data_IF_195172477590
#
_entry.id   IF_195172477590
#
_cell.length_a   1.000
_cell.length_b   1.000
_cell.length_c   1.000
_cell.angle_alpha   90.00
_cell.angle_beta   90.00
_cell.angle_gamma   90.00
#
_symmetry.space_group_name_H-M   'P 1'
#
loop_
_entity.id
_entity.type
_entity.pdbx_description
1 polymer ?
#
# COMPACT_ATOMS: atom_id res chain seq x y z
N UNK A 1 -38.37 -81.65 46.38
CA UNK A 1 -39.66 -80.96 46.11
C UNK A 1 -38.61 -79.34 45.70
N UNK A 2 -38.02 -79.42 44.83
CA UNK A 2 -36.92 -78.83 43.78
C UNK A 2 -37.46 -77.12 43.39
N UNK A 3 -37.13 -76.32 44.24
CA UNK A 3 -37.49 -74.91 43.81
C UNK A 3 -36.49 -74.18 42.75
N UNK A 4 -36.88 -74.25 41.49
CA UNK A 4 -36.25 -73.31 40.07
C UNK A 4 -35.95 -71.85 40.78
N UNK A 5 -35.37 -71.83 40.63
CA UNK A 5 -34.80 -70.10 40.67
C UNK A 5 -34.45 -69.67 39.03
N UNK A 6 -34.80 -68.99 38.69
CA UNK A 6 -35.14 -68.44 37.03
C UNK A 6 -34.01 -67.12 37.38
N UNK A 7 -32.43 -67.79 36.40
CA UNK A 7 -31.81 -65.83 37.19
C UNK A 7 -31.91 -65.60 35.59
N UNK A 8 -32.47 -64.17 35.79
CA UNK A 8 -32.58 -63.12 34.58
C UNK A 8 -31.24 -62.30 34.76
N UNK A 9 -31.02 -62.69 33.33
CA UNK A 9 -29.61 -61.84 33.43
C UNK A 9 -29.85 -60.19 32.44
N UNK A 10 -29.72 -59.74 32.91
CA UNK A 10 -29.92 -58.07 32.56
C UNK A 10 -28.86 -57.25 31.63
N UNK A 11 -29.31 -57.94 30.38
CA UNK A 11 -27.58 -57.19 29.64
C UNK A 11 -28.26 -55.53 29.28
N UNK A 12 -27.56 -54.97 30.03
CA UNK A 12 -27.53 -53.65 30.40
C UNK A 12 -26.89 -53.04 28.80
N UNK A 13 -27.35 -52.72 27.48
CA UNK A 13 -26.68 -51.84 26.25
C UNK A 13 -26.58 -50.41 26.99
N UNK A 14 -25.13 -50.32 27.14
CA UNK A 14 -24.59 -48.94 27.11
C UNK A 14 -24.62 -48.26 25.87
N UNK A 15 -25.02 -47.95 24.97
CA UNK A 15 -25.19 -46.74 23.70
C UNK A 15 -23.94 -45.83 23.92
N UNK A 16 -23.23 -46.29 23.68
CA UNK A 16 -21.93 -45.13 23.36
C UNK A 16 -22.34 -44.04 22.32
N UNK A 17 -22.80 -43.28 22.39
CA UNK A 17 -23.13 -41.83 21.61
C UNK A 17 -21.54 -41.58 20.87
N UNK A 18 -20.88 -42.00 20.07
CA UNK A 18 -19.64 -41.49 19.11
C UNK A 18 -20.42 -40.17 18.70
N UNK A 19 -20.00 -39.15 20.00
CA UNK A 19 -19.54 -38.06 19.55
C UNK A 19 -18.63 -37.35 18.82
N UNK A 20 -19.15 -37.43 17.61
CA UNK A 20 -18.32 -36.94 16.23
C UNK A 20 -17.82 -35.28 16.13
N UNK A 21 -16.75 -35.20 17.20
CA UNK A 21 -16.12 -33.65 17.19
C UNK A 21 -15.67 -33.47 16.25
N UNK A 22 -16.39 -33.02 14.81
CA UNK A 22 -15.39 -32.32 13.55
C UNK A 22 -14.34 -31.85 14.25
N UNK A 23 -13.26 -32.34 13.98
CA UNK A 23 -11.50 -31.60 14.45
C UNK A 23 -11.85 -30.43 13.25
N UNK A 24 -11.48 -29.39 13.42
CA UNK A 24 -11.01 -28.56 12.87
C UNK A 24 -10.34 -29.01 12.16
N UNK A 25 -9.66 -29.07 10.85
CA UNK A 25 -8.34 -29.66 10.47
C UNK A 25 -7.68 -28.63 10.86
N UNK A 26 -6.53 -28.91 11.42
CA UNK A 26 -5.17 -27.90 11.58
C UNK A 26 -4.66 -27.18 10.33
N UNK A 27 -4.99 -27.22 9.29
CA UNK A 27 -5.10 -26.84 8.03
C UNK A 27 -5.81 -25.31 7.93
N UNK A 28 -6.57 -24.86 8.75
CA UNK A 28 -7.26 -23.62 8.93
C UNK A 28 -6.42 -22.57 9.68
N UNK A 29 -5.89 -22.73 10.44
CA UNK A 29 -5.24 -21.95 11.51
C UNK A 29 -4.21 -21.17 11.16
N UNK A 30 -3.12 -21.32 9.83
CA UNK A 30 -1.97 -20.93 9.03
C UNK A 30 -2.44 -19.96 7.61
N UNK A 31 -3.48 -19.37 7.43
CA UNK A 31 -4.25 -19.01 6.89
C UNK A 31 -3.93 -17.47 6.67
N UNK A 32 -2.86 -16.49 6.24
CA UNK A 32 -2.90 -14.97 6.96
C UNK A 32 -4.33 -14.51 5.70
N UNK A 33 -5.14 -13.74 6.63
CA UNK A 33 -5.72 -12.67 6.20
C UNK A 33 -5.20 -11.73 5.15
N UNK A 34 -5.15 -11.78 4.11
CA UNK A 34 -4.76 -10.17 3.65
C UNK A 34 -5.71 -9.37 3.44
N UNK A 35 -6.87 -9.92 3.82
CA UNK A 35 -8.40 -8.94 3.75
C UNK A 35 -8.55 -8.07 4.99
N UNK A 36 -7.62 -7.95 5.56
CA UNK A 36 -6.93 -7.16 7.20
C UNK A 36 -6.37 -6.12 6.85
N UNK A 37 -6.71 -5.43 6.83
CA UNK A 37 -5.45 -3.77 6.90
C UNK A 37 -4.36 -4.15 7.53
N UNK A 38 -4.48 -4.34 8.95
CA UNK A 38 -3.38 -4.46 9.82
C UNK A 38 -2.83 -5.53 9.89
N UNK A 39 -3.37 -7.04 9.50
CA UNK A 39 -2.14 -7.88 8.85
C UNK A 39 -1.60 -7.44 7.64
N UNK A 40 -1.96 -6.83 6.69
CA UNK A 40 -1.07 -6.28 5.50
C UNK A 40 -0.10 -5.73 5.88
N UNK A 41 -0.01 -4.52 6.80
CA UNK A 41 0.72 -3.76 7.15
C UNK A 41 1.79 -4.75 8.27
N UNK A 42 1.27 -5.87 8.92
CA UNK A 42 2.10 -6.17 9.90
C UNK A 42 3.32 -6.91 8.92
N UNK A 43 2.62 -7.72 7.79
CA UNK A 43 3.43 -8.49 6.72
C UNK A 43 4.63 -7.66 6.23
N UNK A 44 3.99 -6.53 5.64
CA UNK A 44 4.93 -5.36 5.29
C UNK A 44 6.27 -5.05 6.04
N UNK A 45 5.57 -4.81 7.31
CA UNK A 45 6.96 -5.04 8.37
C UNK A 45 7.70 -5.94 9.05
N UNK A 46 7.41 -7.33 8.55
CA UNK A 46 8.19 -8.82 8.95
C UNK A 46 9.34 -8.41 7.43
N UNK A 47 8.79 -8.18 6.68
CA UNK A 47 9.77 -8.08 5.46
C UNK A 47 10.52 -6.81 5.20
N UNK A 48 9.96 -5.48 5.64
CA UNK A 48 11.10 -4.18 5.43
C UNK A 48 11.12 -3.50 6.82
N UNK A 49 11.09 -4.22 8.17
CA UNK A 49 11.53 -3.22 9.03
C UNK A 49 10.18 -2.54 9.98
N UNK A 50 10.37 -1.66 10.91
CA UNK A 50 9.33 -0.93 11.34
C UNK A 50 9.39 0.25 10.74
N UNK A 51 9.86 0.82 9.70
CA UNK A 51 9.71 1.96 9.27
C UNK A 51 8.80 2.28 8.05
N UNK A 52 8.01 1.37 7.74
CA UNK A 52 6.67 1.28 6.87
C UNK A 52 5.67 2.08 7.45
N UNK A 53 5.49 2.64 7.06
CA UNK A 53 4.80 3.78 6.78
C UNK A 53 2.51 3.72 6.69
N UNK A 54 2.73 2.92 5.54
CA UNK A 54 1.34 2.22 4.89
C UNK A 54 1.64 0.64 4.28
N UNK A 55 0.92 0.20 4.56
CA UNK A 55 0.62 -1.05 3.40
C UNK A 55 -0.56 -1.20 2.94
N UNK A 56 -1.05 -1.56 1.06
CA UNK A 56 -2.19 -1.59 0.54
C UNK A 56 -1.96 -2.95 -0.43
N UNK A 57 -3.20 -3.77 0.35
CA UNK A 57 -3.52 -4.48 -0.81
C UNK A 57 -3.84 -3.88 -2.11
N UNK A 58 -3.38 -4.60 -3.52
CA UNK A 58 -3.83 -4.28 -4.76
C UNK A 58 -4.20 -4.93 -5.61
N UNK A 59 -4.30 -4.32 -7.12
CA UNK A 59 -3.63 -5.03 -7.75
C UNK A 59 -2.68 -3.64 -8.77
N UNK A 60 -1.58 -4.71 -8.81
CA UNK A 60 -1.03 -3.43 -9.18
C UNK A 60 0.46 -3.21 -10.29
N UNK A 61 0.25 -4.62 -10.51
CA UNK A 61 1.30 -5.40 -12.02
C UNK A 61 0.43 -5.81 -13.00
N UNK A 62 -1.52 -6.11 -13.19
CA UNK A 62 -2.13 -6.90 -13.71
C UNK A 62 -2.15 -8.37 -13.60
N UNK A 63 -1.33 -9.13 -12.67
CA UNK A 63 -1.62 -10.61 -12.50
C UNK A 63 -2.73 -10.86 -11.35
N UNK A 64 -2.92 -12.63 -10.98
CA UNK A 64 -3.47 -12.44 -9.89
C UNK A 64 -3.13 -13.00 -8.56
N UNK A 65 -1.81 -12.50 -8.74
CA UNK A 65 -1.27 -12.85 -7.30
C UNK A 65 -1.56 -11.84 -5.76
N UNK A 66 -1.02 -12.24 -4.83
CA UNK A 66 -1.29 -11.13 -3.57
C UNK A 66 -0.60 -9.97 -3.72
N UNK A 67 -0.53 -8.82 -3.92
CA UNK A 67 0.18 -7.73 -3.90
C UNK A 67 0.52 -6.67 -3.20
N UNK A 68 1.20 -6.17 -2.56
CA UNK A 68 1.14 -4.94 -1.79
C UNK A 68 2.01 -3.83 -2.13
N UNK A 69 1.38 -2.82 -2.33
CA UNK A 69 2.41 -1.70 -2.07
C UNK A 69 2.48 -0.90 -0.54
N UNK A 70 3.37 -0.80 -0.55
CA UNK A 70 3.95 0.08 0.75
C UNK A 70 5.22 1.05 0.91
N UNK A 71 5.35 2.15 1.76
CA UNK A 71 6.43 2.80 1.64
C UNK A 71 7.19 2.60 2.95
N UNK A 72 8.69 3.25 2.79
CA UNK A 72 9.27 3.42 3.93
C UNK A 72 9.98 4.86 3.98
N UNK A 73 9.99 5.23 5.39
CA UNK A 73 11.06 6.96 4.88
C UNK A 73 12.34 6.56 6.26
N UNK A 74 13.42 7.35 5.27
CA UNK A 74 14.79 7.20 5.60
C UNK A 74 15.11 8.49 5.92
N UNK A 75 15.29 8.38 7.56
CA UNK A 75 15.74 10.02 7.61
C UNK A 75 16.92 10.38 8.29
N UNK A 76 17.77 9.74 8.03
CA UNK A 76 19.13 9.81 7.85
C UNK A 76 19.96 11.13 7.51
N UNK A 77 20.71 12.12 8.11
CA UNK A 77 20.92 12.82 7.75
C UNK A 77 21.96 12.80 6.21
N UNK A 78 22.30 11.99 6.20
CA UNK A 78 22.86 11.41 4.21
C UNK A 78 21.58 10.72 3.85
N UNK A 79 20.88 10.80 3.72
CA UNK A 79 19.54 10.15 2.70
C UNK A 79 18.44 9.96 3.70
N UNK A 80 17.73 11.60 3.33
CA UNK A 80 16.18 11.73 3.83
C UNK A 80 15.65 11.56 2.23
N UNK A 81 14.00 10.88 3.19
CA UNK A 81 12.92 11.02 1.57
C UNK A 81 12.48 9.62 2.07
N UNK A 82 11.31 8.93 0.91
CA UNK A 82 10.54 7.94 0.86
C UNK A 82 10.73 7.12 0.21
N UNK A 83 10.61 6.39 0.05
CA UNK A 83 10.76 4.72 -0.78
C UNK A 83 9.37 3.81 -0.85
N UNK A 84 9.24 3.92 -1.79
CA UNK A 84 8.11 2.80 -2.63
C UNK A 84 8.40 1.81 -3.05
N UNK A 85 7.54 0.45 -2.25
CA UNK A 85 8.17 -0.77 -2.64
C UNK A 85 6.72 -1.45 -3.14
N UNK A 86 6.65 -2.42 -3.80
CA UNK A 86 5.61 -3.56 -4.15
C UNK A 86 6.56 -4.97 -3.32
N UNK A 87 5.29 -5.64 -2.61
CA UNK A 87 5.76 -6.69 -2.28
C UNK A 87 5.05 -7.56 -3.34
N UNK A 88 5.02 -8.54 -3.51
CA UNK A 88 4.34 -10.00 -3.79
C UNK A 88 5.17 -11.08 -3.73
N UNK A 89 3.24 -12.09 -3.99
CA UNK A 89 3.39 -13.41 -3.39
C UNK A 89 4.01 -14.02 -4.37
N UNK A 90 5.16 -14.76 -4.16
CA UNK A 90 5.56 -15.68 -4.87
C UNK A 90 5.66 -16.95 -4.36
N UNK A 91 5.57 -18.13 -4.79
CA UNK A 91 5.59 -19.43 -4.11
C UNK A 91 5.75 -19.13 -2.61
N UNK A 92 4.38 -19.18 -2.38
CA UNK A 92 4.20 -18.68 -0.52
C UNK A 92 4.39 -17.56 0.17
N UNK A 93 5.64 -16.69 -0.09
CA UNK A 93 6.50 -15.95 0.45
C UNK A 93 6.11 -14.95 -0.42
N UNK A 94 5.90 -13.62 0.67
CA UNK A 94 6.06 -12.04 0.08
C UNK A 94 7.33 -11.94 -0.32
N UNK A 95 7.43 -11.43 -1.73
CA UNK A 95 9.03 -10.68 -2.00
C UNK A 95 9.27 -9.57 -2.50
N UNK A 96 10.22 -8.44 -2.44
CA UNK A 96 10.36 -7.63 -3.08
C UNK A 96 10.64 -7.51 -4.87
N UNK A 97 9.67 -7.00 -5.53
CA UNK A 97 9.50 -6.65 -6.83
C UNK A 97 10.01 -5.64 -7.26
N UNK A 98 9.55 -4.74 -6.85
CA UNK A 98 10.15 -3.59 -7.29
C UNK A 98 10.56 -2.69 -5.63
N UNK A 99 11.16 -1.41 -6.06
CA UNK A 99 11.68 -0.40 -5.05
C UNK A 99 11.90 0.77 -6.10
N UNK A 100 11.14 2.09 -5.86
CA UNK A 100 11.67 3.09 -6.28
C UNK A 100 13.35 3.88 -5.75
N UNK A 101 13.58 4.54 -6.45
CA UNK A 101 14.90 5.45 -5.75
C UNK A 101 14.14 6.26 -4.53
N UNK A 102 15.06 6.83 -3.48
CA UNK A 102 15.04 7.83 -2.40
C UNK A 102 13.87 8.83 -2.90
N UNK A 103 13.06 9.13 -2.84
CA UNK A 103 12.15 10.70 -3.40
C UNK A 103 12.46 11.91 -2.28
N UNK A 104 11.79 12.72 -3.01
CA UNK A 104 11.48 13.46 -1.38
C UNK A 104 10.41 13.74 -1.08
N UNK A 105 10.49 14.31 0.07
CA UNK A 105 8.76 14.00 0.68
C UNK A 105 9.24 12.88 2.40
N UNK A 106 8.24 13.53 3.20
CA UNK A 106 8.07 12.45 4.09
C UNK A 106 6.17 11.68 4.65
N UNK A 107 6.67 10.78 5.20
CA UNK A 107 5.24 10.93 5.48
C UNK A 107 4.49 10.72 7.16
N UNK A 108 5.19 12.13 7.72
CA UNK A 108 4.35 12.82 8.62
C UNK A 108 3.34 13.44 8.30
N UNK A 109 3.52 14.04 7.35
CA UNK A 109 2.31 14.96 6.99
C UNK A 109 2.12 14.61 5.31
N UNK A 110 1.27 13.65 5.15
CA UNK A 110 1.08 13.36 3.39
C UNK A 110 -0.20 12.47 3.38
N UNK A 111 -0.65 12.58 1.87
CA UNK A 111 -1.23 11.83 1.68
C UNK A 111 -0.95 11.01 1.10
N UNK A 112 -1.70 9.64 1.52
CA UNK A 112 -1.07 8.10 0.47
C UNK A 112 -2.28 7.11 0.14
N UNK A 113 -2.48 7.24 -1.01
CA UNK A 113 -3.84 6.44 -1.53
C UNK A 113 -3.69 5.53 -3.01
N UNK A 114 -4.69 4.86 -2.94
CA UNK A 114 -4.99 3.82 -4.60
C UNK A 114 -5.36 4.88 -5.14
N UNK A 115 -5.15 5.15 -6.47
CA UNK A 115 -5.48 5.85 -7.68
C UNK A 115 -5.55 4.41 -8.53
N UNK A 116 -7.17 4.54 -9.01
CA UNK A 116 -7.31 4.06 -10.30
C UNK A 116 -7.70 4.92 -11.42
N UNK A 117 -7.28 4.62 -12.41
CA UNK A 117 -7.30 5.54 -13.90
C UNK A 117 -8.46 4.89 -14.90
N UNK A 118 -9.15 5.38 -15.70
CA UNK A 118 -9.84 4.61 -16.47
C UNK A 118 -9.12 3.80 -17.62
N UNK A 119 -7.96 4.06 -18.02
CA UNK A 119 -6.96 3.66 -19.06
C UNK A 119 -6.32 2.47 -18.42
N UNK A 120 -5.89 2.12 -16.89
CA UNK A 120 -5.49 1.17 -16.81
C UNK A 120 -6.27 -0.09 -15.78
N UNK A 121 -5.76 -1.51 -16.05
CA UNK A 121 -6.70 -2.14 -15.58
C UNK A 121 -5.83 -2.75 -14.22
N UNK A 122 -5.05 -1.51 -13.53
CA UNK A 122 -4.58 -1.93 -12.11
C UNK A 122 -4.49 -0.65 -11.59
N UNK A 123 -4.00 -0.57 -10.09
CA UNK A 123 -3.96 0.55 -9.34
C UNK A 123 -2.58 1.27 -9.45
N UNK A 124 -2.95 2.32 -9.10
CA UNK A 124 -1.59 3.27 -8.78
C UNK A 124 -1.55 3.47 -7.44
N UNK A 125 -0.08 3.78 -6.76
CA UNK A 125 -0.08 4.94 -5.22
C UNK A 125 0.15 5.70 -6.04
N UNK A 126 -1.11 6.80 -5.52
CA UNK A 126 -0.55 8.42 -5.17
C UNK A 126 0.17 9.12 -4.11
N UNK A 127 1.20 9.42 -3.62
CA UNK A 127 1.67 10.48 -2.51
C UNK A 127 1.36 11.68 -3.15
N UNK A 128 1.03 12.70 -1.71
CA UNK A 128 1.63 13.67 -1.73
C UNK A 128 2.17 14.42 -0.05
N UNK A 129 3.19 14.85 -0.25
CA UNK A 129 3.23 15.20 0.97
C UNK A 129 3.21 16.81 0.89
N UNK A 130 2.56 17.09 2.04
CA UNK A 130 2.67 18.53 2.32
C UNK A 130 3.41 19.07 3.24
N UNK A 131 4.62 18.72 2.88
CA UNK A 131 5.35 19.56 3.62
C UNK A 131 5.83 21.01 3.12
N UNK A 132 5.02 22.07 3.80
CA UNK A 132 5.23 23.29 4.21
C UNK A 132 6.56 23.65 4.42
N UNK A 133 7.45 24.40 3.96
CA UNK A 133 8.52 24.79 4.70
C UNK A 133 7.33 26.06 5.59
N UNK A 134 7.28 26.48 6.63
CA UNK A 134 6.61 27.61 7.64
C UNK A 134 7.69 28.55 7.76
N UNK A 135 8.88 29.34 6.80
CA UNK A 135 9.20 29.87 6.58
C UNK A 135 8.62 31.25 6.03
N UNK A 136 9.03 32.66 6.43
CA UNK A 136 8.55 33.31 5.36
C UNK A 136 8.47 33.43 4.34
N UNK A 137 9.08 32.48 3.64
CA UNK A 137 9.63 32.22 2.27
C UNK A 137 9.01 31.20 1.24
N UNK A 138 7.77 30.74 1.83
CA UNK A 138 7.17 29.82 0.98
C UNK A 138 7.32 28.37 1.01
N UNK A 139 6.83 27.77 0.39
CA UNK A 139 6.56 25.71 0.16
C UNK A 139 7.17 25.23 -0.59
N UNK A 140 7.11 23.92 -0.34
CA UNK A 140 6.95 22.81 -1.77
C UNK A 140 6.24 21.79 -1.19
N UNK A 141 5.70 21.75 -2.44
CA UNK A 141 4.87 20.22 -2.20
C UNK A 141 5.53 19.09 -3.30
N UNK A 142 6.01 17.97 -3.15
CA UNK A 142 6.43 16.94 -4.21
C UNK A 142 5.17 15.94 -4.28
N UNK A 143 4.91 15.81 -5.13
CA UNK A 143 3.35 14.54 -5.55
C UNK A 143 3.82 13.31 -6.71
N UNK A 144 3.54 12.57 -6.03
CA UNK A 144 3.99 10.97 -7.18
C UNK A 144 3.01 10.65 -6.73
N UNK A 145 2.84 9.75 -8.70
CA UNK A 145 2.19 8.70 -9.02
C UNK A 145 2.91 7.38 -9.49
N UNK A 146 2.92 6.15 -8.71
CA UNK A 146 3.58 5.04 -8.92
C UNK A 146 3.28 4.47 -9.34
N UNK A 147 3.49 4.04 -10.61
CA UNK A 147 3.10 2.68 -11.91
C UNK A 147 4.19 1.75 -11.68
N UNK A 148 3.75 0.59 -10.74
CA UNK A 148 4.60 -0.33 -10.24
C UNK A 148 4.55 -1.02 -11.77
N UNK A 149 3.96 -1.68 -12.44
CA UNK A 149 3.59 -2.18 -13.64
C UNK A 149 4.66 -1.60 -14.67
N UNK A 150 4.84 -0.76 -15.34
CA UNK A 150 5.79 0.15 -15.86
C UNK A 150 6.80 1.14 -15.52
N UNK A 151 7.44 0.59 -13.96
CA UNK A 151 7.87 0.92 -12.99
C UNK A 151 8.35 2.67 -13.31
N UNK A 152 7.56 3.49 -13.84
CA UNK A 152 7.63 5.20 -14.16
C UNK A 152 6.72 5.52 -12.31
N UNK A 153 7.69 6.70 -12.15
CA UNK A 153 7.27 7.60 -11.16
C UNK A 153 7.18 8.64 -12.51
N UNK A 154 5.62 9.07 -11.88
CA UNK A 154 5.03 10.49 -12.34
C UNK A 154 5.20 11.64 -11.22
N UNK A 155 6.13 12.91 -11.82
CA UNK A 155 5.87 13.50 -10.69
C UNK A 155 5.45 14.89 -10.92
N UNK A 156 4.98 15.30 -9.90
CA UNK A 156 3.87 17.04 -9.73
C UNK A 156 4.82 17.63 -8.69
N UNK A 157 5.47 18.66 -8.79
CA UNK A 157 6.54 19.66 -7.79
C UNK A 157 6.07 20.76 -7.57
N UNK A 158 5.38 21.04 -6.73
CA UNK A 158 4.79 23.15 -6.60
C UNK A 158 5.73 23.61 -5.34
N UNK A 159 5.25 24.76 -6.15
CA UNK A 159 7.01 25.95 -5.32
C UNK A 159 5.82 27.05 -5.09
N UNK A 160 6.00 27.28 -4.06
CA UNK A 160 5.34 29.07 -3.68
C UNK A 160 6.48 29.39 -2.98
N UNK A 161 6.45 30.88 -3.87
CA UNK A 161 7.22 32.11 -2.76
C UNK A 161 6.66 33.10 -2.61
N UNK A 162 7.82 33.77 -1.54
CA UNK A 162 6.53 35.02 -1.54
C UNK A 162 6.58 35.96 -2.26
N UNK A 163 5.69 36.46 -2.72
CA UNK A 163 5.40 37.42 -3.21
C UNK A 163 5.43 37.28 -5.24
N UNK A 164 5.33 35.92 -5.21
CA UNK A 164 5.55 35.32 -6.46
C UNK A 164 4.68 34.43 -6.88
N UNK A 165 4.25 33.77 -8.16
CA UNK A 165 3.51 33.10 -8.39
C UNK A 165 3.87 31.94 -7.60
N UNK A 166 2.96 31.12 -7.70
CA UNK A 166 2.60 29.32 -7.34
C UNK A 166 2.62 28.63 -8.63
N UNK A 167 4.30 28.01 -9.08
CA UNK A 167 4.35 27.19 -9.76
C UNK A 167 4.49 25.67 -9.92
N UNK A 168 3.51 25.23 -10.57
CA UNK A 168 3.87 23.57 -10.62
C UNK A 168 4.66 22.93 -11.83
N UNK A 169 5.42 22.13 -11.47
CA UNK A 169 6.49 21.91 -12.41
C UNK A 169 5.64 20.27 -12.53
N UNK A 170 6.06 19.67 -13.39
CA UNK A 170 5.26 17.87 -14.26
C UNK A 170 6.76 17.56 -14.99
N UNK A 171 6.91 16.51 -14.57
CA UNK A 171 7.89 15.18 -15.08
C UNK A 171 7.98 15.32 -16.20
N UNK A 172 8.40 15.27 -17.77
CA UNK A 172 8.82 15.19 -18.70
C UNK A 172 8.23 13.84 -19.47
N UNK A 173 7.85 12.77 -18.35
CA UNK A 173 7.90 11.12 -18.69
C UNK A 173 6.18 11.42 -18.59
N UNK A 174 5.63 12.36 -18.00
CA UNK A 174 4.48 12.39 -17.85
C UNK A 174 3.58 12.56 -19.18
N UNK A 175 3.48 11.25 -20.67
CA UNK A 175 2.77 11.21 -21.27
C UNK A 175 1.61 11.23 -21.50
N UNK A 176 0.83 10.58 -20.36
CA UNK A 176 -0.52 10.60 -20.75
C UNK A 176 -1.48 11.85 -20.26
N UNK A 177 -2.59 12.38 -20.88
CA UNK A 177 -3.46 13.48 -20.64
C UNK A 177 -3.92 13.35 -19.11
N UNK A 178 -4.67 12.00 -18.57
CA UNK A 178 -5.11 11.77 -17.49
C UNK A 178 -4.25 11.92 -16.40
N UNK A 179 -3.18 11.30 -16.67
CA UNK A 179 -1.80 11.55 -15.47
C UNK A 179 -1.91 13.06 -15.82
N UNK A 180 -1.41 13.68 -16.55
CA UNK A 180 -1.53 15.20 -16.73
C UNK A 180 -2.63 16.18 -16.14
N UNK A 181 -4.12 15.56 -16.45
CA UNK A 181 -4.89 16.40 -16.07
C UNK A 181 -5.04 15.99 -14.45
N UNK A 182 -4.90 15.01 -13.79
CA UNK A 182 -4.97 14.38 -12.39
C UNK A 182 -4.02 15.44 -11.70
N UNK A 183 -3.08 15.46 -11.89
CA UNK A 183 -2.22 16.33 -11.45
C UNK A 183 -2.47 18.08 -11.37
N UNK A 184 -3.00 18.07 -12.63
CA UNK A 184 -3.28 20.16 -12.65
C UNK A 184 -4.72 19.99 -11.69
N UNK A 185 -5.53 18.97 -11.77
CA UNK A 185 -6.58 19.17 -11.21
C UNK A 185 -6.93 19.26 -9.97
N UNK A 186 -5.85 18.40 -8.93
CA UNK A 186 -5.98 18.40 -7.50
C UNK A 186 -4.94 20.08 -7.31
N UNK A 187 -3.93 20.26 -7.80
CA UNK A 187 -3.45 21.52 -8.13
C UNK A 187 -3.80 22.81 -7.66
N UNK A 188 -4.80 23.18 -9.19
CA UNK A 188 -5.99 24.12 -9.26
C UNK A 188 -6.78 23.91 -8.32
N UNK A 189 -7.35 23.26 -7.53
CA UNK A 189 -8.05 23.20 -6.51
C UNK A 189 -7.78 24.21 -5.39
N UNK A 190 -6.42 23.45 -4.92
CA UNK A 190 -5.71 24.39 -3.82
C UNK A 190 -5.33 25.70 -4.12
N UNK A 191 -4.56 25.88 -5.30
CA UNK A 191 -3.96 26.81 -5.65
C UNK A 191 -4.60 27.63 -6.95
N UNK A 192 -5.79 27.91 -7.25
CA UNK A 192 -6.75 28.41 -8.70
C UNK A 192 -5.83 28.83 -9.37
N UNK A 193 -4.87 29.92 -9.00
CA UNK A 193 -3.91 30.69 -9.90
C UNK A 193 -2.36 30.14 -10.20
N UNK A 194 -2.04 28.94 -10.05
CA UNK A 194 -1.22 27.67 -9.80
C UNK A 194 -0.80 28.29 -11.08
N UNK A 195 0.68 28.40 -11.93
CA UNK A 195 1.14 28.74 -13.25
C UNK A 195 1.66 26.91 -13.24
N UNK A 196 1.40 26.73 -14.61
CA UNK A 196 2.03 25.17 -14.92
C UNK A 196 3.17 26.00 -15.77
N UNK A 197 4.36 25.10 -15.31
CA UNK A 197 5.99 25.34 -15.88
C UNK A 197 6.31 23.79 -16.50
N UNK A 198 5.72 23.72 -17.90
CA UNK A 198 6.22 22.20 -18.55
C UNK A 198 7.84 22.81 -18.95
N UNK A 199 8.32 22.80 -18.02
CA UNK A 199 9.99 22.75 -18.02
C UNK A 199 10.51 21.82 -17.35
N UNK A 200 11.50 20.57 -18.32
CA UNK A 200 12.21 19.98 -17.43
C UNK A 200 12.93 20.21 -15.87
N UNK A 201 12.25 19.68 -15.37
CA UNK A 201 13.04 19.59 -14.22
C UNK A 201 13.75 18.06 -14.34
N UNK A 202 15.13 18.54 -14.56
CA UNK A 202 16.13 17.06 -14.07
C UNK A 202 16.02 16.49 -12.63
N UNK A 203 15.04 15.83 -12.35
CA UNK A 203 15.03 15.35 -10.92
C UNK A 203 16.47 14.61 -10.79
N UNK A 204 17.57 15.46 -10.32
CA UNK A 204 18.40 14.75 -10.20
C UNK A 204 17.98 13.21 -8.55
N UNK A 205 17.92 12.18 -9.31
CA UNK A 205 17.56 11.17 -8.09
C UNK A 205 19.44 10.42 -7.48
#
# INVERSE_FOLDING_TARGET
MLSNKKNYILILISLISFSCTKNKSDDDINKIDYANPEVVLQQAKNILGSDVKFAYKGKFDQDSTIEIATGTESQSPKQWGVKFVLLKMESDQLKIVFQTPLLNGSFKQCLVQKIKFPIFDYELIYYNSQDYFLGSGGGEVYSYLVNYKEGKIYTAHLVTQPGSNVSLYLSENIDLPEVKNFFISIFKRDYPSVQIVSKDIELKY
#
